data_IF_997784866058
#
_entry.id   IF_997784866058
#
_cell.length_a   1.000
_cell.length_b   1.000
_cell.length_c   1.000
_cell.angle_alpha   90.00
_cell.angle_beta   90.00
_cell.angle_gamma   90.00
#
_symmetry.space_group_name_H-M   'P 1'
#
loop_
_entity.id
_entity.type
_entity.pdbx_description
1 polymer ?
#
# COMPACT_ATOMS: atom_id res chain seq x y z
N UNK A 1 7.74 7.26 -8.95
CA UNK A 1 8.45 5.96 -8.57
C UNK A 1 7.78 4.86 -8.90
N UNK A 2 9.28 4.12 -9.55
CA UNK A 2 7.69 2.41 -10.06
C UNK A 2 7.58 1.84 -8.35
N UNK A 3 7.38 2.17 -7.68
CA UNK A 3 6.44 1.53 -6.52
C UNK A 3 5.67 2.20 -6.01
N UNK A 4 5.05 3.13 -6.84
CA UNK A 4 3.90 3.61 -6.83
C UNK A 4 2.59 3.44 -7.44
N UNK A 5 1.85 3.08 -7.48
CA UNK A 5 0.27 3.08 -8.42
C UNK A 5 -0.04 4.25 -9.20
N UNK A 6 -0.10 4.39 -10.59
CA UNK A 6 -0.52 5.55 -10.85
C UNK A 6 -2.02 6.04 -10.20
N UNK A 7 -1.99 7.90 -10.33
CA UNK A 7 -3.04 8.58 -9.75
C UNK A 7 -4.70 8.16 -9.71
N UNK A 8 -4.83 7.70 -11.21
CA UNK A 8 -6.05 6.83 -11.65
C UNK A 8 -6.17 5.31 -11.04
N UNK A 9 -4.88 4.70 -10.85
CA UNK A 9 -5.38 3.53 -9.95
C UNK A 9 -5.85 3.85 -8.94
N UNK A 10 -4.61 4.40 -7.84
CA UNK A 10 -5.44 4.96 -6.67
C UNK A 10 -6.92 5.59 -6.80
N UNK A 11 -7.00 6.18 -7.62
CA UNK A 11 -8.21 7.10 -7.55
C UNK A 11 -9.47 6.17 -7.78
N UNK A 12 -9.28 5.07 -8.74
CA UNK A 12 -10.02 3.48 -9.00
C UNK A 12 -9.89 2.78 -7.97
N UNK A 13 -9.08 2.75 -6.69
CA UNK A 13 -8.92 1.65 -5.55
C UNK A 13 -9.84 2.79 -4.26
N UNK A 14 -9.61 3.76 -4.26
CA UNK A 14 -10.40 5.12 -3.43
C UNK A 14 -11.88 5.10 -3.42
N UNK A 15 -11.66 5.39 -4.84
CA UNK A 15 -13.34 5.08 -4.97
C UNK A 15 -14.24 3.92 -4.59
N UNK A 16 -13.97 3.06 -4.57
CA UNK A 16 -14.22 1.61 -4.56
C UNK A 16 -14.02 1.19 -2.90
N UNK A 17 -13.39 1.99 -1.92
CA UNK A 17 -13.20 1.49 -0.80
C UNK A 17 -14.58 2.70 0.04
N UNK A 18 -15.34 1.66 1.04
CA UNK A 18 -16.31 2.06 1.29
C UNK A 18 -15.85 2.41 3.19
N UNK A 19 -14.98 3.36 3.84
CA UNK A 19 -14.63 3.42 4.58
C UNK A 19 -14.05 4.57 4.51
N UNK A 20 -13.85 5.64 5.75
CA UNK A 20 -12.67 6.77 5.87
C UNK A 20 -11.26 6.05 4.99
N UNK A 21 -11.09 7.42 4.38
CA UNK A 21 -9.20 6.77 4.17
C UNK A 21 -8.65 8.77 4.26
N UNK A 22 -7.43 8.05 5.09
CA UNK A 22 -5.85 9.17 5.07
C UNK A 22 -4.98 8.20 4.44
N UNK A 23 -5.31 9.02 3.44
CA UNK A 23 -3.24 9.25 2.80
C UNK A 23 -1.92 9.86 2.83
N UNK A 24 -1.07 8.57 3.15
CA UNK A 24 0.13 9.13 4.19
C UNK A 24 0.99 9.45 2.85
N UNK A 25 2.13 10.23 3.16
CA UNK A 25 2.86 10.03 1.98
C UNK A 25 4.21 11.25 2.39
N UNK A 26 4.65 11.48 1.23
CA UNK A 26 5.87 12.70 1.28
C UNK A 26 5.22 13.80 1.10
N UNK A 27 6.15 15.38 1.10
CA UNK A 27 5.62 16.66 -0.04
C UNK A 27 5.56 16.57 -1.18
N UNK A 28 6.00 15.06 -1.71
CA UNK A 28 6.13 14.96 -3.39
C UNK A 28 4.72 14.78 -3.59
N UNK A 29 4.26 13.85 -2.41
CA UNK A 29 2.71 13.02 -2.84
C UNK A 29 1.62 13.90 -2.85
N UNK A 30 1.89 15.44 -2.03
CA UNK A 30 0.84 16.13 -1.68
C UNK A 30 -0.24 16.51 -2.94
N UNK A 31 0.17 16.68 -4.37
CA UNK A 31 -0.33 17.54 -5.20
C UNK A 31 -1.42 16.34 -5.72
N UNK A 32 -1.20 14.99 -5.69
CA UNK A 32 -1.75 13.60 -5.89
C UNK A 32 -2.64 13.35 -4.93
N UNK A 33 -1.97 13.60 -3.82
CA UNK A 33 -3.16 13.56 -2.63
C UNK A 33 -4.57 14.44 -3.10
N UNK A 34 -4.18 15.27 -2.86
CA UNK A 34 -5.67 16.39 -3.25
C UNK A 34 -6.02 15.98 -4.77
N UNK A 35 -5.93 15.70 -5.45
CA UNK A 35 -6.38 15.33 -6.94
C UNK A 35 -7.18 14.10 -6.14
N UNK A 36 -6.89 12.65 -5.20
CA UNK A 36 -7.86 11.42 -5.13
C UNK A 36 -8.91 12.07 -3.92
N UNK A 37 -8.05 13.09 -2.91
CA UNK A 37 -8.75 13.73 -2.25
C UNK A 37 -10.45 14.39 -2.96
N UNK A 38 -10.75 14.87 -3.91
CA UNK A 38 -11.70 15.36 -4.98
C UNK A 38 -12.58 14.16 -5.09
N UNK A 39 -12.07 12.83 -5.31
CA UNK A 39 -13.32 12.45 -5.12
C UNK A 39 -14.08 12.20 -4.37
N UNK A 40 -13.83 12.44 -3.15
CA UNK A 40 -14.93 12.38 -1.66
C UNK A 40 -14.19 12.88 -0.78
N UNK A 41 -14.35 14.13 -0.54
CA UNK A 41 -13.89 14.95 0.42
C UNK A 41 -13.82 15.18 2.05
N UNK A 42 -14.98 14.05 2.22
CA UNK A 42 -15.58 13.67 3.40
C UNK A 42 -15.47 12.32 4.05
N UNK A 43 -15.05 11.54 2.69
CA UNK A 43 -14.11 10.22 3.29
C UNK A 43 -12.28 10.47 2.84
N UNK A 44 -12.14 11.21 2.62
CA UNK A 44 -10.62 11.03 1.74
C UNK A 44 -10.26 12.51 2.60
N UNK A 45 -9.36 12.01 3.45
CA UNK A 45 -8.40 12.98 4.31
C UNK A 45 -6.76 12.97 3.58
N UNK A 46 -6.28 13.90 2.96
CA UNK A 46 -5.09 14.33 2.39
C UNK A 46 -4.00 14.55 3.62
N UNK A 47 -3.31 13.82 4.18
CA UNK A 47 -2.35 14.00 5.07
C UNK A 47 -0.58 13.65 4.48
N UNK A 48 -0.13 14.25 3.47
CA UNK A 48 0.78 13.90 2.87
C UNK A 48 1.21 15.06 3.08
N UNK A 49 2.61 15.15 3.39
CA UNK A 49 3.41 16.26 3.43
C UNK A 49 2.95 16.88 4.57
N UNK A 50 2.22 16.84 5.58
CA UNK A 50 1.33 17.66 6.61
C UNK A 50 1.86 17.01 8.27
N UNK A 51 2.47 15.77 8.02
CA UNK A 51 3.01 14.94 9.30
C UNK A 51 4.23 14.55 9.40
N UNK A 52 5.02 14.86 10.84
CA UNK A 52 6.04 13.97 10.97
C UNK A 52 6.28 12.91 10.60
N UNK A 53 7.25 11.63 10.74
CA UNK A 53 7.63 10.26 10.84
C UNK A 53 6.79 9.94 12.15
N UNK A 54 6.69 10.76 13.19
CA UNK A 54 6.32 9.83 14.36
C UNK A 54 4.50 10.55 14.30
N UNK A 55 4.43 11.21 13.88
CA UNK A 55 2.88 11.62 13.82
C UNK A 55 2.15 10.61 12.67
N UNK A 56 2.60 10.07 11.26
CA UNK A 56 2.34 9.62 10.88
C UNK A 56 2.39 7.99 11.25
N UNK A 57 3.31 7.32 12.08
CA UNK A 57 3.35 6.59 12.68
C UNK A 57 2.34 6.24 13.76
N UNK A 58 2.04 7.62 14.86
CA UNK A 58 0.67 7.54 15.04
C UNK A 58 -0.77 7.66 14.62
N UNK A 59 -0.70 8.16 13.33
CA UNK A 59 -2.09 7.39 12.42
C UNK A 59 -1.72 6.37 11.70
N UNK A 60 -0.65 5.45 11.78
CA UNK A 60 -0.95 3.83 11.62
C UNK A 60 -0.92 2.97 12.59
N UNK A 61 -0.38 3.51 13.86
CA UNK A 61 -1.15 2.43 14.94
C UNK A 61 -2.47 2.63 15.56
N UNK A 62 -3.91 4.00 15.07
CA UNK A 62 -5.27 4.06 15.14
C UNK A 62 -5.64 3.46 13.89
N UNK A 63 -4.95 3.18 13.28
CA UNK A 63 -5.61 2.55 11.78
C UNK A 63 -6.43 0.94 11.42
N UNK A 64 -7.31 0.86 11.38
CA UNK A 64 -7.62 -0.88 11.29
C UNK A 64 -6.81 -1.32 10.56
N UNK A 65 -6.35 -1.29 9.13
CA UNK A 65 -6.00 -1.74 8.02
C UNK A 65 -4.83 -0.66 7.21
N UNK A 66 -3.91 -1.13 6.57
CA UNK A 66 -3.30 -0.47 5.90
C UNK A 66 -3.06 -0.89 4.60
N UNK A 67 -2.96 -0.04 3.70
CA UNK A 67 -2.74 -0.71 2.23
C UNK A 67 -1.52 0.35 1.95
N UNK A 68 -0.53 -0.39 1.99
CA UNK A 68 0.93 0.33 1.66
C UNK A 68 1.76 -0.35 0.16
N UNK A 69 2.42 0.77 -0.40
CA UNK A 69 3.51 -0.05 -1.38
C UNK A 69 4.88 -0.16 -0.55
N UNK A 70 5.69 -1.17 -1.02
CA UNK A 70 6.81 -1.44 -0.92
C UNK A 70 7.99 -0.19 -0.28
N UNK A 71 7.64 0.89 1.22
CA UNK A 71 8.09 1.83 1.14
C UNK A 71 8.32 1.61 3.15
N UNK A 72 8.81 2.77 3.82
CA UNK A 72 9.31 2.92 4.79
C UNK A 72 7.94 2.56 5.82
N UNK A 73 7.23 3.46 5.23
CA UNK A 73 5.75 3.30 6.07
C UNK A 73 4.52 2.12 6.05
N UNK A 74 5.18 1.25 5.14
CA UNK A 74 4.67 -0.18 5.12
C UNK A 74 5.63 -1.24 6.07
N UNK A 75 6.79 -0.44 6.56
CA UNK A 75 7.87 -1.61 7.66
C UNK A 75 7.25 -1.02 8.68
N UNK A 76 6.94 0.34 8.77
CA UNK A 76 6.14 1.02 10.10
C UNK A 76 4.73 -0.05 10.63
N UNK A 77 4.45 0.27 9.76
CA UNK A 77 2.98 -0.76 9.75
C UNK A 77 3.39 -1.74 10.80
N UNK A 78 4.25 -3.40 9.72
CA UNK A 78 3.90 -4.17 10.38
C UNK A 78 5.08 -4.22 11.79
N UNK A 79 5.98 -3.25 12.40
CA UNK A 79 6.46 -3.25 13.31
C UNK A 79 5.48 -2.07 14.49
N UNK A 80 4.32 -1.89 14.20
CA UNK A 80 3.31 -1.78 14.82
C UNK A 80 2.50 -2.75 15.04
N UNK A 81 2.72 -3.86 14.69
CA UNK A 81 1.87 -5.18 14.28
C UNK A 81 0.29 -5.27 14.04
N UNK A 82 0.28 -4.19 12.60
CA UNK A 82 -1.16 -3.69 12.03
C UNK A 82 -1.33 -4.63 10.87
N UNK A 83 -2.38 -5.25 10.86
CA UNK A 83 -2.68 -5.62 9.45
C UNK A 83 -2.65 -4.78 8.12
N UNK A 84 -1.73 -5.88 7.12
CA UNK A 84 -1.10 -4.94 6.08
C UNK A 84 -1.48 -5.53 4.73
N UNK A 85 -1.89 -4.58 3.83
CA UNK A 85 -2.28 -5.28 2.31
C UNK A 85 -1.03 -4.58 1.37
N UNK A 86 0.45 -5.46 1.37
CA UNK A 86 1.03 -4.60 0.35
C UNK A 86 1.09 -4.95 -1.01
N UNK A 87 1.60 -3.48 -1.63
CA UNK A 87 1.45 -3.45 -3.03
C UNK A 87 2.86 -3.83 -3.80
N UNK A 88 3.49 -4.57 -4.50
CA UNK A 88 4.81 -4.86 -5.04
C UNK A 88 4.52 -4.56 -6.65
N UNK A 89 5.12 -3.48 -7.25
CA UNK A 89 5.73 -3.36 -8.44
C UNK A 89 6.82 -3.79 -9.05
N UNK A 90 7.99 -2.92 -8.81
CA UNK A 90 9.30 -3.36 -9.45
C UNK A 90 9.71 -4.24 -8.42
N UNK A 91 9.99 -4.31 -7.31
CA UNK A 91 10.43 -5.42 -6.19
C UNK A 91 9.83 -6.36 -6.15
N UNK A 92 9.75 -7.59 -5.37
CA UNK A 92 8.99 -8.45 -4.93
C UNK A 92 8.95 -9.08 -3.56
N UNK A 93 8.43 -9.19 -2.51
CA UNK A 93 8.78 -9.48 -1.40
C UNK A 93 9.71 -10.79 -0.92
N UNK A 94 10.02 -11.50 -2.01
CA UNK A 94 11.13 -12.80 -2.06
C UNK A 94 12.55 -12.21 -2.22
N UNK A 95 12.58 -10.42 -2.08
CA UNK A 95 13.64 -10.06 -2.31
C UNK A 95 14.59 -9.69 -0.92
N UNK A 96 13.84 -9.87 0.35
CA UNK A 96 13.92 -9.82 1.78
C UNK A 96 13.17 -8.65 2.16
N UNK A 97 12.82 -7.91 1.53
CA UNK A 97 12.09 -6.57 1.46
C UNK A 97 10.74 -6.54 2.40
N UNK A 98 9.69 -7.80 2.68
CA UNK A 98 8.89 -8.14 2.81
C UNK A 98 8.46 -7.39 4.55
N UNK A 99 7.28 -7.24 4.73
CA UNK A 99 6.86 -6.54 6.16
C UNK A 99 7.25 -7.54 7.48
N UNK A 100 8.21 -7.53 7.97
CA UNK A 100 8.40 -7.87 9.60
C UNK A 100 7.52 -7.59 10.89
N UNK A 101 6.62 -8.51 11.54
CA UNK A 101 6.04 -8.47 12.24
C UNK A 101 6.73 -9.28 13.83
N UNK A 102 8.18 -9.37 13.62
CA UNK A 102 8.48 -10.49 14.90
C UNK A 102 8.24 -11.77 14.77
N UNK A 103 9.49 -13.00 15.20
CA UNK A 103 8.54 -14.34 14.96
C UNK A 103 7.76 -14.72 16.36
N UNK A 104 8.52 -14.00 17.14
CA UNK A 104 7.14 -14.34 18.71
C UNK A 104 5.67 -14.03 18.16
N UNK A 105 5.42 -12.94 17.56
CA UNK A 105 4.06 -12.57 17.04
C UNK A 105 3.55 -13.25 15.88
N UNK A 106 4.14 -13.63 14.90
CA UNK A 106 3.64 -14.55 13.85
C UNK A 106 3.23 -15.45 14.71
N UNK A 107 4.30 -16.74 15.50
CA UNK A 107 3.82 -17.99 16.01
C UNK A 107 2.55 -17.85 16.65
N UNK A 108 1.87 -16.65 16.59
CA UNK A 108 1.08 -16.23 17.85
C UNK A 108 -0.75 -16.13 17.08
N UNK A 109 -0.21 -16.28 15.65
CA UNK A 109 -1.70 -15.22 14.90
C UNK A 109 -2.27 -16.91 14.05
N UNK A 110 -2.99 -16.92 13.95
CA UNK A 110 -4.54 -17.97 13.25
C UNK A 110 -4.14 -17.56 11.96
N UNK A 111 -3.80 -16.26 11.40
CA UNK A 111 -3.81 -15.84 9.94
C UNK A 111 -2.42 -14.88 9.86
N UNK A 112 -2.00 -14.91 8.85
CA UNK A 112 -0.31 -14.11 8.58
C UNK A 112 -1.28 -12.78 8.43
N UNK A 113 -0.52 -11.84 9.15
CA UNK A 113 -0.98 -10.61 9.07
C UNK A 113 -0.80 -9.50 7.93
N UNK A 114 -0.45 -10.03 6.96
CA UNK A 114 -0.58 -9.33 5.83
C UNK A 114 -0.40 -10.14 4.65
N UNK A 115 -1.19 -9.52 3.89
CA UNK A 115 -1.13 -9.76 1.93
C UNK A 115 -0.26 -9.07 1.18
N UNK A 116 0.11 -10.11 0.01
CA UNK A 116 0.66 -9.26 -0.93
C UNK A 116 0.04 -9.28 -2.22
N UNK A 117 -0.36 -8.38 -2.20
CA UNK A 117 -0.81 -7.85 -4.29
C UNK A 117 0.61 -7.12 -5.27
N UNK A 118 0.18 -8.37 -6.46
CA UNK A 118 1.36 -8.11 -6.97
C UNK A 118 0.63 -8.45 -8.69
N UNK A 119 1.40 -7.86 -9.56
CA UNK A 119 1.13 -8.81 -11.04
C UNK A 119 2.15 -9.89 -11.29
N UNK A 120 1.66 -10.89 -11.37
CA UNK A 120 2.23 -12.34 -11.44
C UNK A 120 2.03 -12.31 -12.96
N UNK A 121 3.28 -13.69 -13.35
CA UNK A 121 4.07 -13.99 -14.47
C UNK A 121 4.36 -12.89 -15.38
N UNK A 122 4.62 -11.73 -14.37
CA UNK A 122 5.26 -10.32 -15.95
C UNK A 122 6.83 -10.48 -16.04
N UNK A 123 7.62 -11.41 -16.89
CA UNK A 123 8.97 -11.28 -17.31
C UNK A 123 10.13 -10.15 -16.89
N UNK A 124 9.59 -9.42 -16.83
CA UNK A 124 10.62 -8.01 -16.55
C UNK A 124 10.49 -7.60 -14.75
N UNK A 125 9.58 -8.61 -14.10
CA UNK A 125 10.36 -8.43 -12.35
C UNK A 125 11.02 -9.59 -11.95
N UNK A 126 11.87 -9.36 -10.73
CA UNK A 126 12.15 -7.95 -10.04
C UNK A 126 12.61 -6.96 -11.51
N UNK A 127 12.97 -5.98 -11.46
CA UNK A 127 13.26 -5.17 -11.69
C UNK A 127 15.27 -4.70 -11.24
N UNK A 128 15.01 -5.04 -9.78
CA UNK A 128 15.79 -4.26 -9.36
C UNK A 128 15.77 -4.59 -7.72
N UNK A 129 16.50 -4.93 -6.64
CA UNK A 129 16.43 -5.33 -5.30
C UNK A 129 15.73 -3.73 -4.49
N UNK A 130 15.99 -2.47 -5.14
CA UNK A 130 15.78 -1.52 -4.07
C UNK A 130 14.81 -0.51 -5.22
N UNK A 131 14.63 -0.96 -6.05
CA UNK A 131 13.48 -0.63 -7.06
C UNK A 131 14.64 0.49 -8.27
N UNK A 132 13.89 0.99 -9.00
CA UNK A 132 13.80 2.26 -10.29
C UNK A 132 13.10 3.03 -10.14
N UNK A 133 13.80 4.28 -10.73
CA UNK A 133 12.91 5.70 -10.19
C UNK A 133 12.16 6.08 -11.61
N UNK A 134 12.40 4.91 -12.92
CA UNK A 134 11.92 4.85 -14.21
C UNK A 134 11.44 3.62 -14.83
N UNK A 135 10.28 2.97 -15.12
CA UNK A 135 10.54 1.49 -15.62
C UNK A 135 11.27 1.39 -17.08
N UNK A 136 12.17 0.23 -16.86
CA UNK A 136 13.52 0.67 -17.99
C UNK A 136 12.56 -0.11 -19.44
N UNK A 137 11.83 -0.60 -19.11
CA UNK A 137 10.69 -1.17 -20.51
C UNK A 137 9.78 0.09 -20.87
N UNK A 138 9.61 0.93 -20.18
CA UNK A 138 8.74 2.07 -20.26
C UNK A 138 7.28 2.30 -20.20
N UNK A 139 6.62 0.37 -19.94
CA UNK A 139 5.17 -0.24 -20.23
C UNK A 139 4.61 0.23 -18.40
N UNK A 140 5.52 0.06 -17.41
CA UNK A 140 5.14 0.08 -16.05
C UNK A 140 3.66 -0.99 -15.77
N UNK A 141 3.92 -1.85 -16.49
CA UNK A 141 2.66 -3.00 -16.35
C UNK A 141 2.50 -3.49 -14.75
N UNK A 142 3.47 -3.58 -13.83
CA UNK A 142 3.59 -3.94 -12.77
C UNK A 142 2.96 -3.47 -12.00
N UNK A 143 2.85 -1.81 -12.10
CA UNK A 143 1.60 -1.02 -11.25
C UNK A 143 0.48 -0.91 -12.32
N UNK A 144 0.47 -0.19 -13.56
CA UNK A 144 -0.62 -0.57 -14.32
C UNK A 144 -2.03 -1.49 -14.44
N UNK A 145 -1.38 -2.42 -14.11
CA UNK A 145 -2.09 -3.84 -14.56
C UNK A 145 -2.48 -4.62 -13.18
N UNK A 146 -1.85 -3.52 -11.75
CA UNK A 146 -2.34 -4.11 -10.17
C UNK A 146 -4.02 -4.59 -10.30
N UNK A 147 -4.70 -5.93 -10.03
CA UNK A 147 -5.62 -6.42 -9.38
C UNK A 147 -6.68 -5.73 -8.39
N UNK A 148 -6.83 -4.44 -8.68
CA UNK A 148 -7.65 -3.93 -8.11
C UNK A 148 -8.86 -4.16 -7.10
N UNK A 149 -9.02 -5.09 -7.73
CA UNK A 149 -10.57 -5.70 -6.81
C UNK A 149 -9.85 -7.25 -6.05
N UNK A 150 -8.41 -7.56 -6.11
CA UNK A 150 -8.13 -8.84 -5.30
C UNK A 150 -7.80 -7.43 -3.91
N UNK A 151 -6.73 -6.47 -4.47
CA UNK A 151 -7.09 -5.38 -3.20
C UNK A 151 -8.19 -5.23 -2.54
N UNK A 152 -9.17 -4.95 -3.23
CA UNK A 152 -10.77 -4.45 -2.35
C UNK A 152 -11.21 -5.95 -1.73
N UNK A 153 -11.11 -7.53 -2.51
CA UNK A 153 -11.42 -8.70 -1.59
C UNK A 153 -10.35 -8.42 -0.46
N UNK A 154 -9.41 -8.40 -0.22
CA UNK A 154 -8.52 -8.80 0.96
C UNK A 154 -8.66 -7.47 1.65
N UNK A 155 -9.16 -6.28 1.44
CA UNK A 155 -9.68 -5.47 2.28
C UNK A 155 -11.00 -6.16 2.62
N UNK A 156 -11.83 -6.40 2.48
CA UNK A 156 -12.95 -6.53 2.94
C UNK A 156 -12.61 -7.95 4.01
N UNK A 157 -12.36 -8.84 3.45
CA UNK A 157 -11.97 -10.08 4.33
C UNK A 157 -11.60 -9.14 5.35
N UNK A 158 -10.18 -8.86 5.58
CA UNK A 158 -9.71 -8.24 6.90
C UNK A 158 -10.33 -7.61 7.58
N UNK A 159 -11.39 -6.59 7.05
CA UNK A 159 -12.38 -5.85 8.44
C UNK A 159 -13.65 -6.81 8.48
N UNK A 160 -13.98 -7.71 8.08
CA UNK A 160 -14.65 -8.54 8.59
C UNK A 160 -16.13 -8.68 7.41
N UNK A 161 -16.18 -7.87 6.67
CA UNK A 161 -17.35 -8.29 5.40
C UNK A 161 -17.54 -9.31 5.59
N UNK A 162 -18.17 -10.03 5.11
CA UNK A 162 -18.51 -11.45 4.44
C UNK A 162 -19.55 -10.99 3.16
N UNK A 163 -19.25 -11.11 2.24
CA UNK A 163 -19.54 -11.20 0.63
C UNK A 163 -21.34 -11.63 0.73
#
# INVERSE_FOLDING_TARGET
MPKKLPVDKLQELCSKIDHPIILLGDKDDATNGEEIKKLDSVKIYNACGKFSLNESADLIRRAKLIIAHDTGLMHIASALRKQVIGIWGSTTPSMGMYPYFGTNFLSQQVTHPHDEIQVHKLWCRPCTEMGRTKCPQGHFKCMRNMPIDEILLKLNVRLGRSY
#
